data_IF_837206748907
#
_entry.id   IF_837206748907
#
_cell.length_a   1.000
_cell.length_b   1.000
_cell.length_c   1.000
_cell.angle_alpha   90.00
_cell.angle_beta   90.00
_cell.angle_gamma   90.00
#
_symmetry.space_group_name_H-M   'P 1'
#
loop_
_entity.id
_entity.type
_entity.pdbx_description
1 polymer ?
#
# COMPACT_ATOMS: atom_id res chain seq x y z
N UNK A 1 16.68 36.04 13.93
CA UNK A 1 17.16 34.90 14.33
C UNK A 1 16.98 33.91 12.99
N UNK A 2 16.45 34.62 11.93
CA UNK A 2 16.74 33.47 10.42
C UNK A 2 18.25 33.62 10.17
N UNK A 3 18.27 34.12 9.86
CA UNK A 3 19.91 34.67 9.50
C UNK A 3 20.95 34.37 10.40
N UNK A 4 20.51 33.89 11.27
CA UNK A 4 21.84 33.51 12.53
C UNK A 4 21.48 32.17 12.65
N UNK A 5 20.31 31.94 12.41
CA UNK A 5 20.15 30.42 12.19
C UNK A 5 20.60 29.56 11.07
N UNK A 6 20.48 30.42 10.45
CA UNK A 6 20.99 29.70 8.54
C UNK A 6 22.45 29.56 8.60
N UNK A 7 23.28 30.49 9.39
CA UNK A 7 24.52 30.41 9.33
C UNK A 7 25.45 29.57 10.51
N UNK A 8 24.26 29.21 11.40
CA UNK A 8 25.24 28.20 12.35
C UNK A 8 24.94 26.66 12.25
N UNK A 9 23.72 26.51 11.37
CA UNK A 9 22.84 25.14 11.12
C UNK A 9 24.24 24.71 10.19
N UNK A 10 24.34 23.08 10.10
CA UNK A 10 25.25 22.36 9.22
C UNK A 10 24.93 22.41 7.68
N UNK A 11 25.59 22.15 7.27
CA UNK A 11 25.42 22.19 5.27
C UNK A 11 24.38 20.64 4.94
N UNK A 12 23.22 21.12 4.68
CA UNK A 12 22.32 20.09 4.42
C UNK A 12 20.88 20.44 5.00
N UNK A 13 21.51 20.66 6.08
CA UNK A 13 19.94 21.39 6.96
C UNK A 13 19.21 21.94 6.61
N UNK A 14 17.64 22.69 6.36
CA UNK A 14 17.10 23.56 5.61
C UNK A 14 16.57 24.43 6.28
N UNK A 15 16.67 25.98 6.75
CA UNK A 15 16.07 26.68 7.34
C UNK A 15 15.21 27.74 6.65
N UNK A 16 14.09 27.29 7.35
CA UNK A 16 12.87 27.86 6.41
C UNK A 16 12.33 29.34 7.20
N UNK A 17 11.89 29.97 6.65
CA UNK A 17 10.88 31.16 7.33
C UNK A 17 9.60 31.46 6.78
N UNK A 18 8.34 31.79 7.88
CA UNK A 18 7.20 31.86 7.51
C UNK A 18 6.97 33.13 6.18
N UNK A 19 6.20 33.25 5.20
CA UNK A 19 6.09 34.48 5.12
C UNK A 19 5.25 35.54 5.42
N UNK A 20 5.44 36.92 5.18
CA UNK A 20 4.31 37.49 6.04
C UNK A 20 2.87 37.67 5.56
N UNK A 21 2.35 36.47 4.34
CA UNK A 21 1.56 36.44 3.75
C UNK A 21 0.54 34.97 4.11
N UNK A 22 1.48 34.54 4.29
CA UNK A 22 1.44 33.29 5.19
C UNK A 22 0.76 32.56 6.63
N UNK A 23 -0.64 31.29 6.46
CA UNK A 23 -1.08 31.47 7.68
C UNK A 23 0.07 30.67 9.14
N UNK A 24 -0.47 31.53 9.89
CA UNK A 24 0.12 30.81 11.02
C UNK A 24 0.26 29.38 11.29
N UNK A 25 1.98 29.35 11.05
CA UNK A 25 2.12 27.83 10.63
C UNK A 25 1.89 26.83 12.63
N UNK A 26 2.58 28.15 13.89
CA UNK A 26 1.81 27.38 14.69
C UNK A 26 -0.04 26.93 15.41
N UNK A 27 -0.67 27.60 14.41
CA UNK A 27 -2.38 27.22 14.43
C UNK A 27 -2.92 26.28 13.56
N UNK A 28 -1.40 26.08 12.34
CA UNK A 28 -2.01 24.87 11.55
C UNK A 28 -1.41 23.35 12.22
N UNK A 29 -0.54 24.09 13.31
CA UNK A 29 -0.07 22.32 13.85
C UNK A 29 -0.52 22.18 15.26
N UNK A 30 -1.44 23.03 15.56
CA UNK A 30 -1.71 23.10 17.30
C UNK A 30 -0.91 22.88 18.17
N UNK A 31 -0.31 24.06 18.53
CA UNK A 31 1.43 23.96 19.16
C UNK A 31 1.61 25.52 19.36
N UNK A 32 2.30 25.90 20.57
CA UNK A 32 2.67 27.06 21.12
C UNK A 32 4.14 27.29 20.55
N UNK A 33 4.26 28.87 20.73
CA UNK A 33 5.86 29.22 20.44
C UNK A 33 6.88 28.50 20.48
N UNK A 34 6.91 28.03 21.89
CA UNK A 34 8.28 27.73 22.64
C UNK A 34 7.80 25.99 22.45
N UNK A 35 7.21 25.66 21.93
CA UNK A 35 7.00 23.90 21.25
C UNK A 35 8.46 23.03 20.58
N UNK A 36 8.38 21.89 20.65
CA UNK A 36 9.01 21.64 20.04
C UNK A 36 8.41 20.53 19.19
N UNK A 37 7.68 20.49 18.21
CA UNK A 37 7.02 19.41 17.10
C UNK A 37 7.77 18.52 16.44
N UNK A 38 8.03 17.09 16.73
CA UNK A 38 9.06 16.46 15.99
C UNK A 38 8.33 15.28 15.47
N UNK A 39 8.56 15.52 13.93
CA UNK A 39 8.17 14.88 12.89
C UNK A 39 9.06 13.64 12.61
N UNK A 40 8.33 12.35 11.99
CA UNK A 40 9.28 11.35 11.79
C UNK A 40 9.75 11.85 10.16
N UNK A 41 9.94 10.76 9.32
CA UNK A 41 10.33 10.69 7.68
C UNK A 41 8.73 10.93 7.15
N UNK A 42 8.47 9.97 7.52
CA UNK A 42 6.65 9.96 7.02
C UNK A 42 5.37 11.53 7.18
N UNK A 43 6.12 12.48 7.77
CA UNK A 43 5.41 13.46 8.20
C UNK A 43 4.53 13.31 9.46
N UNK A 44 4.33 12.28 10.43
CA UNK A 44 3.65 12.16 11.45
C UNK A 44 4.51 13.11 12.58
N UNK A 45 3.62 13.80 13.42
CA UNK A 45 4.10 14.20 14.80
C UNK A 45 4.13 12.71 15.46
N UNK A 46 6.09 12.67 15.89
CA UNK A 46 6.27 11.77 16.93
C UNK A 46 6.32 12.44 18.46
N UNK A 47 6.45 13.35 18.55
CA UNK A 47 6.58 13.87 19.75
C UNK A 47 6.32 15.62 19.68
N UNK A 48 5.92 16.28 21.06
CA UNK A 48 4.70 17.44 21.11
C UNK A 48 5.82 17.29 22.65
N UNK A 49 6.84 18.30 22.08
CA UNK A 49 7.59 18.88 23.53
C UNK A 49 7.26 20.46 23.80
N UNK A 50 6.33 20.32 25.35
CA UNK A 50 6.22 21.63 25.89
C UNK A 50 7.26 22.04 26.79
N UNK A 51 6.41 23.45 27.17
CA UNK A 51 7.48 24.01 28.02
C UNK A 51 7.43 23.22 29.41
N UNK A 52 8.04 23.13 30.62
CA UNK A 52 9.54 23.70 30.47
C UNK A 52 10.21 22.56 29.89
N UNK A 53 9.87 20.96 29.14
CA UNK A 53 10.50 20.52 28.60
C UNK A 53 11.24 20.53 27.33
N UNK A 54 10.47 21.68 26.49
CA UNK A 54 11.53 21.95 25.37
C UNK A 54 12.57 22.87 25.85
N UNK A 55 13.29 23.27 27.32
CA UNK A 55 14.78 23.72 27.39
C UNK A 55 15.92 23.04 26.51
N UNK A 56 15.97 23.54 25.51
CA UNK A 56 17.38 22.34 24.68
C UNK A 56 18.21 22.71 26.10
N UNK A 57 18.16 22.58 27.04
CA UNK A 57 19.32 22.33 28.29
C UNK A 57 19.06 20.70 28.65
N UNK A 58 17.73 20.47 28.32
CA UNK A 58 17.46 19.05 28.82
C UNK A 58 17.52 18.37 27.34
N UNK A 59 18.03 17.22 28.23
CA UNK A 59 17.86 15.72 27.11
C UNK A 59 16.95 15.23 26.45
N UNK A 60 15.29 15.90 26.64
CA UNK A 60 14.23 15.12 25.74
C UNK A 60 13.73 15.86 24.70
N UNK A 61 14.14 17.03 23.85
CA UNK A 61 14.65 17.62 22.50
C UNK A 61 15.35 16.81 21.84
N UNK A 62 16.74 16.18 22.36
CA UNK A 62 17.44 15.91 21.61
C UNK A 62 17.32 13.93 21.73
N UNK A 63 16.72 13.12 22.51
CA UNK A 63 15.63 12.25 23.02
C UNK A 63 14.96 11.84 21.79
N UNK A 64 14.06 12.96 21.89
CA UNK A 64 12.99 13.02 20.94
C UNK A 64 13.36 12.74 19.46
N UNK A 65 14.19 13.71 18.58
CA UNK A 65 14.86 13.44 18.33
C UNK A 65 15.36 12.41 17.60
N UNK A 66 16.28 11.55 18.19
CA UNK A 66 17.14 10.60 17.99
C UNK A 66 16.16 9.25 18.06
N UNK A 67 15.14 9.30 18.77
CA UNK A 67 14.53 7.97 18.97
C UNK A 67 13.29 8.18 17.46
N UNK A 68 13.04 9.39 16.88
CA UNK A 68 12.30 9.82 15.64
C UNK A 68 13.36 9.47 14.32
N UNK A 69 14.33 9.58 14.27
CA UNK A 69 15.14 9.49 13.24
C UNK A 69 15.71 8.00 13.29
N UNK A 70 15.75 6.95 14.52
CA UNK A 70 16.31 5.55 14.72
C UNK A 70 15.38 4.80 14.39
N UNK A 71 14.11 5.27 14.98
CA UNK A 71 12.86 3.69 14.42
C UNK A 71 12.38 4.59 13.09
N UNK A 72 12.77 3.50 12.57
CA UNK A 72 12.56 3.15 11.23
C UNK A 72 10.80 2.75 10.80
N UNK A 73 10.01 3.80 11.20
CA UNK A 73 8.54 3.44 11.44
C UNK A 73 8.07 3.47 9.95
N UNK A 74 8.58 4.07 8.82
CA UNK A 74 8.27 4.67 7.79
C UNK A 74 8.45 3.09 6.49
N UNK A 75 8.98 2.15 6.97
CA UNK A 75 8.69 0.88 6.41
C UNK A 75 7.35 0.35 5.77
N UNK A 76 6.08 0.86 5.76
CA UNK A 76 4.97 0.61 6.09
C UNK A 76 5.18 -0.58 4.63
N UNK A 77 5.22 -1.40 4.85
CA UNK A 77 5.21 -2.33 3.87
C UNK A 77 4.16 -3.59 4.56
N UNK A 78 3.29 -4.82 3.65
CA UNK A 78 2.61 -5.45 4.46
C UNK A 78 3.51 -6.82 5.26
N UNK A 79 4.70 -6.66 5.33
CA UNK A 79 5.54 -7.44 5.32
C UNK A 79 6.19 -7.18 6.44
N UNK A 80 6.78 -5.89 6.54
CA UNK A 80 7.21 -5.38 7.41
C UNK A 80 6.50 -5.06 8.65
N UNK A 81 5.66 -4.74 8.66
CA UNK A 81 4.34 -4.58 9.27
C UNK A 81 3.42 -5.51 10.23
N UNK A 82 3.30 -7.38 9.44
CA UNK A 82 2.85 -8.00 9.85
C UNK A 82 3.96 -8.76 10.57
N UNK A 83 5.31 -8.81 10.35
CA UNK A 83 6.69 -9.54 10.74
C UNK A 83 6.92 -8.82 12.49
N UNK A 84 6.63 -7.17 12.09
CA UNK A 84 6.80 -6.58 13.68
C UNK A 84 5.70 -6.96 14.66
N UNK A 85 4.39 -6.60 14.00
CA UNK A 85 3.48 -7.02 14.69
C UNK A 85 3.03 -8.96 15.03
N UNK A 86 3.80 -9.79 14.91
CA UNK A 86 4.28 -10.63 15.00
C UNK A 86 2.69 -11.32 14.24
N UNK A 87 2.12 -11.42 13.29
CA UNK A 87 0.87 -11.86 12.93
C UNK A 87 1.40 -13.42 12.15
N UNK A 88 -0.20 -13.83 12.82
CA UNK A 88 0.03 -15.61 12.38
C UNK A 88 -0.79 -16.03 10.77
N UNK A 89 -0.54 -16.89 10.34
CA UNK A 89 -0.67 -16.84 8.60
C UNK A 89 -1.73 -17.23 9.16
N UNK A 90 -2.49 -17.75 9.89
CA UNK A 90 -3.76 -19.19 10.27
C UNK A 90 -5.09 -18.56 10.39
N UNK A 91 -4.80 -17.53 11.52
CA UNK A 91 -5.52 -16.55 11.91
C UNK A 91 -5.31 -15.33 13.04
N UNK A 92 -5.34 -14.46 11.88
CA UNK A 92 -5.41 -12.97 12.37
C UNK A 92 -6.68 -11.87 12.66
N UNK A 93 -6.88 -11.72 13.93
CA UNK A 93 -7.88 -10.69 13.86
C UNK A 93 -7.19 -9.12 13.98
N UNK A 94 -8.62 -8.29 13.49
CA UNK A 94 -8.09 -7.36 13.13
C UNK A 94 -7.79 -6.60 14.91
N UNK A 95 -6.73 -5.83 14.49
CA UNK A 95 -6.19 -5.02 16.22
C UNK A 95 -6.92 -3.28 15.64
N UNK A 96 -8.06 -3.31 16.60
CA UNK A 96 -8.67 -1.77 16.87
C UNK A 96 -7.75 -0.88 17.68
N UNK A 97 -6.79 -1.50 18.43
CA UNK A 97 -6.71 -0.52 19.10
C UNK A 97 -5.81 0.77 18.33
N UNK A 98 -5.30 1.87 19.09
CA UNK A 98 -4.23 3.02 18.67
C UNK A 98 -2.85 2.79 18.84
N UNK A 99 -2.47 1.41 18.99
CA UNK A 99 -1.36 0.73 19.54
C UNK A 99 -0.35 1.53 18.01
N UNK A 100 0.85 1.50 18.01
CA UNK A 100 2.03 2.42 17.18
C UNK A 100 1.83 1.21 15.76
N UNK A 101 1.86 -0.22 16.14
CA UNK A 101 1.66 -1.00 15.13
C UNK A 101 0.50 -1.55 14.60
N UNK A 102 -0.83 -1.04 15.07
CA UNK A 102 -1.87 -1.56 14.67
C UNK A 102 -2.25 -0.26 13.35
N UNK A 103 -1.59 1.11 14.06
CA UNK A 103 -1.97 2.13 12.85
C UNK A 103 -1.14 2.23 11.97
N UNK A 104 -0.21 1.59 12.27
CA UNK A 104 1.07 0.91 11.04
C UNK A 104 0.12 0.56 9.64
N UNK A 105 -0.40 -0.98 10.63
CA UNK A 105 -1.21 -1.89 9.51
C UNK A 105 -2.11 -1.15 9.19
N UNK A 106 -3.43 -0.47 9.63
CA UNK A 106 -4.19 0.44 8.79
C UNK A 106 -3.53 1.51 7.62
N UNK A 107 -2.57 2.04 8.14
CA UNK A 107 -1.84 2.80 7.15
C UNK A 107 -1.61 1.70 6.25
N UNK A 108 -0.97 1.08 6.27
CA UNK A 108 -0.76 0.15 4.99
C UNK A 108 -1.49 0.01 4.66
N UNK A 109 -2.67 -0.64 4.82
CA UNK A 109 -4.05 -0.72 3.83
C UNK A 109 -4.34 0.34 3.34
N UNK A 110 -4.57 1.63 3.80
CA UNK A 110 -5.36 2.91 3.45
C UNK A 110 -4.01 2.90 2.21
N UNK A 111 -2.36 2.74 2.53
CA UNK A 111 -1.37 3.11 1.24
C UNK A 111 -2.26 2.09 -0.20
N UNK A 112 -2.38 0.74 -0.22
CA UNK A 112 -2.49 -0.36 -0.47
C UNK A 112 -4.07 -0.08 -1.25
N UNK A 113 -5.10 0.42 -0.75
CA UNK A 113 -6.41 0.68 -0.94
C UNK A 113 -5.96 2.87 -2.35
N UNK A 114 -5.55 3.30 -1.78
CA UNK A 114 -4.81 4.03 -2.30
C UNK A 114 -4.12 3.66 -3.72
N UNK A 115 -3.33 3.16 -3.86
CA UNK A 115 -2.74 2.46 -5.04
C UNK A 115 -3.58 1.99 -5.91
N UNK A 116 -4.99 0.83 -5.53
CA UNK A 116 -5.95 0.80 -6.37
C UNK A 116 -6.20 1.98 -7.15
N UNK A 117 -6.51 3.12 -6.45
CA UNK A 117 -6.98 4.19 -7.37
C UNK A 117 -6.22 4.51 -8.46
N UNK A 118 -5.27 4.45 -7.98
CA UNK A 118 -3.70 4.85 -9.15
C UNK A 118 -4.04 4.04 -10.05
N UNK A 119 -3.80 2.88 -10.02
CA UNK A 119 -4.03 1.71 -10.68
C UNK A 119 -5.14 1.89 -12.09
N UNK A 120 -6.37 2.82 -12.06
CA UNK A 120 -7.11 3.55 -12.84
C UNK A 120 -6.37 4.11 -13.58
N UNK A 121 -5.24 4.90 -13.96
CA UNK A 121 -4.48 5.34 -14.88
C UNK A 121 -4.09 4.17 -15.65
N UNK A 122 -3.76 3.14 -15.66
CA UNK A 122 -3.75 1.87 -16.38
C UNK A 122 -5.06 1.88 -17.34
N UNK A 123 -6.11 1.91 -17.61
CA UNK A 123 -7.18 2.41 -17.80
C UNK A 123 -7.40 3.23 -18.94
N UNK A 124 -7.01 4.76 -18.00
CA UNK A 124 -7.34 5.81 -18.95
C UNK A 124 -5.54 5.95 -19.96
N UNK A 125 -4.48 4.97 -20.08
CA UNK A 125 -3.42 4.88 -20.99
C UNK A 125 -3.47 4.28 -22.02
N UNK A 126 -4.97 3.13 -21.62
CA UNK A 126 -5.76 2.01 -23.17
C UNK A 126 -6.26 2.99 -23.69
N UNK A 127 -7.34 3.74 -22.95
CA UNK A 127 -8.42 4.83 -23.92
C UNK A 127 -7.42 5.65 -25.01
N UNK A 128 -6.35 6.43 -24.07
CA UNK A 128 -5.44 7.82 -24.39
C UNK A 128 -4.93 6.28 -25.84
N UNK A 129 -4.43 5.83 -25.52
CA UNK A 129 -3.32 5.13 -26.55
C UNK A 129 -4.40 4.04 -27.71
N UNK A 130 -5.80 4.30 -27.90
CA UNK A 130 -6.46 3.93 -28.32
C UNK A 130 -6.59 2.10 -28.69
N UNK A 131 -6.03 1.52 -27.16
CA UNK A 131 -5.48 -0.02 -27.34
C UNK A 131 -7.11 -0.86 -26.52
N UNK A 132 -8.24 -0.63 -27.14
CA UNK A 132 -9.20 -0.97 -26.71
C UNK A 132 -9.46 -2.54 -26.66
N UNK A 133 -8.45 -2.95 -27.01
CA UNK A 133 -8.50 -4.56 -27.15
C UNK A 133 -7.46 -5.16 -25.97
N UNK A 134 -7.76 -3.96 -24.79
CA UNK A 134 -7.27 -3.96 -23.22
C UNK A 134 -7.65 -4.03 -22.39
N UNK A 135 -8.77 -3.55 -22.66
CA UNK A 135 -10.13 -2.73 -22.28
C UNK A 135 -10.77 -4.12 -22.10
N UNK A 136 -10.81 -5.31 -21.33
CA UNK A 136 -11.93 -6.46 -21.25
C UNK A 136 -12.68 -6.17 -20.28
N UNK A 137 -13.36 -6.81 -20.11
CA UNK A 137 -14.29 -7.25 -19.05
C UNK A 137 -13.73 -7.38 -18.28
N UNK A 138 -12.83 -8.23 -18.34
CA UNK A 138 -11.76 -8.68 -17.20
C UNK A 138 -11.21 -7.72 -15.88
N UNK A 139 -10.84 -7.11 -17.03
CA UNK A 139 -9.98 -5.47 -17.10
C UNK A 139 -11.24 -4.78 -15.87
N UNK A 140 -12.11 -3.94 -16.52
CA UNK A 140 -13.05 -2.98 -15.88
C UNK A 140 -13.77 -4.16 -15.21
N UNK A 141 -14.09 -5.19 -14.24
CA UNK A 141 -14.72 -5.34 -13.22
C UNK A 141 -13.75 -5.38 -12.42
N UNK A 142 -12.74 -6.08 -12.67
CA UNK A 142 -11.50 -5.82 -11.48
C UNK A 142 -11.27 -4.61 -10.64
N UNK A 143 -10.71 -3.76 -12.08
CA UNK A 143 -10.27 -2.63 -11.68
C UNK A 143 -11.69 -1.61 -10.67
N UNK A 144 -12.81 -1.82 -11.17
CA UNK A 144 -13.98 -1.19 -10.86
C UNK A 144 -14.28 -1.96 -9.52
N UNK A 145 -14.30 -3.40 -9.07
CA UNK A 145 -14.51 -3.52 -7.76
C UNK A 145 -13.73 -3.83 -6.88
N UNK A 146 -12.28 -3.87 -7.16
CA UNK A 146 -11.45 -3.58 -6.29
C UNK A 146 -11.17 -2.31 -5.13
N UNK A 147 -11.49 -1.64 -5.82
CA UNK A 147 -11.60 0.13 -5.10
C UNK A 147 -12.83 0.17 -4.13
N UNK A 148 -14.01 -0.15 -4.34
CA UNK A 148 -15.16 -0.39 -3.84
C UNK A 148 -14.68 -1.61 -2.46
N UNK A 149 -14.16 -2.55 -2.87
CA UNK A 149 -13.73 -3.75 -1.73
C UNK A 149 -12.82 -2.91 -0.69
N UNK A 150 -11.72 -2.55 -1.10
CA UNK A 150 -10.80 -2.23 -0.58
C UNK A 150 -11.27 -0.75 0.09
N UNK A 151 -11.70 -0.05 -0.29
CA UNK A 151 -12.77 0.56 0.45
C UNK A 151 -13.47 0.45 2.13
N UNK A 152 -14.23 -0.43 1.50
CA UNK A 152 -14.94 -1.01 2.49
C UNK A 152 -14.15 -1.86 3.50
N UNK A 153 -13.07 -2.49 2.97
CA UNK A 153 -11.76 -3.17 3.86
C UNK A 153 -11.06 -2.32 4.52
N UNK A 154 -10.48 -1.29 4.39
CA UNK A 154 -10.08 -0.04 5.15
C UNK A 154 -10.90 0.63 5.98
N UNK A 155 -12.04 0.74 5.68
CA UNK A 155 -13.23 1.50 6.25
C UNK A 155 -13.52 0.40 7.56
N UNK A 156 -13.59 -0.84 7.02
CA UNK A 156 -14.32 -1.56 8.56
C UNK A 156 -13.63 -2.29 9.22
N UNK A 157 -12.22 -3.00 8.55
CA UNK A 157 -11.37 -4.11 8.87
C UNK A 157 -9.87 -3.93 8.35
N UNK A 158 -9.46 -2.60 8.89
CA UNK A 158 -7.92 -2.38 8.52
C UNK A 158 -7.24 -2.93 8.90
N UNK A 159 -6.50 -4.30 8.71
CA UNK A 159 -5.90 -5.18 9.05
C UNK A 159 -5.71 -6.71 9.23
N UNK A 160 -5.68 -7.41 10.01
CA UNK A 160 -6.20 -8.64 10.09
C UNK A 160 -5.71 -9.40 9.18
N UNK A 161 -6.53 -10.93 9.06
CA UNK A 161 -6.56 -11.81 7.84
C UNK A 161 -6.51 -11.07 6.19
N UNK A 162 -6.65 -10.27 5.79
CA UNK A 162 -6.68 -9.48 4.25
C UNK A 162 -5.11 -9.25 4.87
N UNK A 163 -4.09 -9.15 5.43
CA UNK A 163 -2.57 -8.45 5.29
C UNK A 163 -2.25 -9.78 4.07
N UNK A 164 -2.39 -10.60 4.34
CA UNK A 164 -1.51 -12.18 2.84
C UNK A 164 -2.19 -11.41 2.05
N UNK A 165 -3.84 -11.40 1.32
CA UNK A 165 -4.31 -10.65 0.13
C UNK A 165 -2.98 -9.45 -0.33
N UNK A 166 -2.81 -8.58 0.94
CA UNK A 166 -2.08 -7.10 0.18
C UNK A 166 -0.69 -7.88 0.01
N UNK A 167 -0.22 -8.40 0.38
CA UNK A 167 1.36 -8.95 0.67
C UNK A 167 1.26 -9.49 -0.52
N UNK A 168 0.32 -10.82 -1.43
CA UNK A 168 0.78 -11.50 -2.39
C UNK A 168 0.63 -10.80 -3.63
N UNK A 169 -0.96 -9.82 -3.44
CA UNK A 169 -0.83 -8.64 -4.52
C UNK A 169 -0.04 -7.88 -5.07
N UNK A 170 0.57 -7.66 -3.89
CA UNK A 170 1.85 -6.34 -3.91
C UNK A 170 2.67 -6.72 -4.84
N UNK A 171 3.44 -8.51 -3.91
CA UNK A 171 4.08 -8.88 -4.79
C UNK A 171 4.25 -9.24 -6.28
N UNK A 172 2.83 -9.89 -6.77
CA UNK A 172 2.60 -9.80 -8.15
C UNK A 172 2.62 -8.66 -9.44
N UNK A 173 1.64 -7.26 -8.45
CA UNK A 173 1.68 -6.30 -9.06
C UNK A 173 2.93 -5.53 -9.42
N UNK A 174 4.23 -6.13 -8.75
CA UNK A 174 5.68 -5.56 -9.00
C UNK A 174 6.11 -5.88 -10.15
N UNK A 175 6.25 -7.35 -10.02
CA UNK A 175 6.12 -8.52 -10.91
C UNK A 175 5.20 -7.54 -12.52
N UNK A 176 4.10 -7.56 -12.48
CA UNK A 176 3.40 -7.19 -13.63
C UNK A 176 3.36 -5.96 -14.13
N UNK A 177 3.63 -4.72 -13.00
CA UNK A 177 4.20 -3.75 -13.78
C UNK A 177 5.45 -3.46 -14.02
N UNK A 178 6.54 -4.00 -13.87
CA UNK A 178 7.33 -4.58 -14.45
C UNK A 178 7.46 -5.22 -15.73
N UNK A 179 6.63 -5.90 -16.14
CA UNK A 179 6.35 -6.26 -17.78
C UNK A 179 5.86 -5.37 -18.44
N UNK A 180 4.90 -4.66 -18.03
CA UNK A 180 4.45 -3.68 -18.92
C UNK A 180 5.47 -2.34 -18.68
N UNK A 181 6.10 -1.77 -17.96
CA UNK A 181 7.48 -1.34 -17.99
C UNK A 181 8.44 -1.59 -19.02
N UNK A 182 8.59 -2.35 -19.47
CA UNK A 182 9.93 -3.46 -20.25
C UNK A 182 8.88 -2.92 -21.50
N UNK A 183 7.50 -3.53 -21.96
CA UNK A 183 7.01 -3.72 -22.73
C UNK A 183 6.65 -2.34 -23.53
N UNK A 184 6.73 -1.49 -22.51
CA UNK A 184 7.21 0.08 -22.97
C UNK A 184 7.65 0.56 -23.85
N UNK A 185 9.19 0.24 -23.52
CA UNK A 185 10.08 0.48 -24.39
C UNK A 185 10.40 0.22 -25.64
N UNK A 186 9.16 -0.47 -26.05
CA UNK A 186 9.09 -0.64 -27.58
C UNK A 186 9.07 -1.83 -28.15
N UNK A 187 9.29 -2.23 -29.74
CA UNK A 187 9.29 -3.37 -30.41
C UNK A 187 10.46 -4.01 -29.96
N UNK A 188 11.58 -3.15 -30.22
CA UNK A 188 13.28 -3.84 -29.52
C UNK A 188 13.11 -4.64 -28.46
N UNK A 189 12.49 -4.05 -27.02
CA UNK A 189 12.53 -5.00 -25.54
C UNK A 189 11.43 -6.06 -25.72
N UNK A 190 10.05 -5.70 -26.48
CA UNK A 190 8.89 -6.99 -26.83
C UNK A 190 9.16 -8.29 -27.19
N UNK A 191 10.49 -8.15 -28.25
CA UNK A 191 10.48 -9.60 -28.62
C UNK A 191 11.42 -10.33 -27.04
N UNK A 192 11.95 -10.09 -26.43
CA UNK A 192 12.32 -10.61 -24.91
C UNK A 192 11.42 -11.30 -23.95
N UNK A 193 9.85 -10.77 -24.17
CA UNK A 193 8.64 -10.50 -23.38
C UNK A 193 8.41 -12.09 -23.73
N UNK A 194 8.56 -12.96 -23.88
CA UNK A 194 8.33 -13.94 -24.35
C UNK A 194 7.28 -14.67 -22.84
N UNK A 195 7.66 -14.45 -21.98
CA UNK A 195 7.42 -14.98 -20.63
C UNK A 195 5.62 -14.70 -19.71
N UNK A 196 5.24 -13.54 -20.62
CA UNK A 196 3.68 -13.33 -20.57
C UNK A 196 3.04 -14.53 -20.04
N UNK A 197 3.04 -15.62 -20.42
CA UNK A 197 2.44 -16.75 -20.12
C UNK A 197 2.58 -17.32 -18.63
N UNK A 198 3.62 -17.04 -17.95
CA UNK A 198 4.18 -17.18 -16.61
C UNK A 198 3.13 -15.94 -16.02
N UNK A 199 3.70 -14.75 -16.27
CA UNK A 199 2.69 -13.62 -15.56
C UNK A 199 1.20 -14.04 -15.26
N UNK A 200 0.62 -14.55 -16.48
CA UNK A 200 -0.89 -15.16 -16.15
C UNK A 200 -1.00 -16.06 -15.39
N UNK A 201 -0.23 -17.24 -15.54
CA UNK A 201 -0.20 -18.53 -14.41
C UNK A 201 0.70 -17.82 -12.84
N UNK A 202 1.20 -17.24 -12.83
CA UNK A 202 1.59 -16.80 -11.10
C UNK A 202 0.32 -15.50 -11.13
N UNK A 203 -0.14 -14.81 -11.65
CA UNK A 203 -1.69 -14.27 -10.90
C UNK A 203 -2.58 -15.23 -10.75
N UNK A 204 -2.62 -16.32 -11.47
CA UNK A 204 -3.82 -17.65 -11.24
C UNK A 204 -3.06 -18.16 -9.85
N UNK A 205 -2.08 -18.58 -10.16
CA UNK A 205 -1.33 -19.19 -8.04
C UNK A 205 -1.58 -18.21 -7.00
N UNK A 206 -1.87 -16.78 -7.09
CA UNK A 206 -1.87 -15.58 -6.32
C UNK A 206 -3.41 -16.04 -6.21
N UNK A 207 -4.45 -15.98 -6.64
CA UNK A 207 -5.46 -16.00 -6.46
C UNK A 207 -6.09 -17.69 -5.45
N UNK A 208 -5.08 -18.51 -6.08
CA UNK A 208 -5.51 -20.35 -5.76
C UNK A 208 -4.85 -20.04 -3.71
N UNK A 209 -3.74 -19.09 -3.91
CA UNK A 209 -2.87 -19.13 -1.82
C UNK A 209 -4.22 -18.25 -2.11
N UNK A 210 -5.18 -17.20 -2.39
CA UNK A 210 -5.64 -16.37 -1.48
C UNK A 210 -7.19 -17.58 -1.38
N UNK A 211 -7.38 -17.98 -2.03
CA UNK A 211 -9.09 -18.72 -1.93
C UNK A 211 -8.81 -19.93 -0.68
N UNK A 212 -7.47 -20.65 -0.53
CA UNK A 212 -6.53 -21.42 0.21
C UNK A 212 -7.01 -21.23 1.80
N UNK A 213 -6.53 -19.47 1.65
CA UNK A 213 -5.66 -18.98 3.22
C UNK A 213 -7.23 -18.20 3.70
N UNK A 214 -7.95 -17.90 2.76
CA UNK A 214 -9.36 -17.81 3.32
C UNK A 214 -10.68 -18.56 3.54
N UNK A 215 -10.18 -19.41 3.00
CA UNK A 215 -10.88 -20.99 3.22
C UNK A 215 -10.83 -21.63 4.48
N UNK A 216 -9.50 -21.68 4.65
CA UNK A 216 -8.73 -22.08 5.87
C UNK A 216 -9.26 -21.13 7.27
N UNK A 217 -9.60 -19.87 6.88
CA UNK A 217 -9.96 -19.19 8.24
C UNK A 217 -11.60 -18.65 8.34
N UNK A 218 -12.00 -19.15 7.55
CA UNK A 218 -13.48 -19.23 7.35
C UNK A 218 -13.94 -21.01 8.34
N UNK A 219 -12.98 -21.48 8.20
CA UNK A 219 -13.08 -22.67 9.13
C UNK A 219 -12.63 -23.05 10.36
N UNK A 220 -11.61 -22.10 10.79
CA UNK A 220 -10.70 -21.66 11.63
C UNK A 220 -11.66 -21.28 12.38
N UNK A 221 -11.53 -20.71 13.85
CA UNK A 221 -12.50 -20.52 14.97
C UNK A 221 -11.62 -19.21 15.40
N UNK A 222 -11.83 -18.11 14.24
CA UNK A 222 -11.21 -16.69 14.32
C UNK A 222 -11.83 -15.92 14.10
N UNK A 223 -11.35 -14.82 15.02
CA UNK A 223 -12.30 -13.48 15.82
C UNK A 223 -11.86 -12.65 14.56
N UNK A 224 -12.28 -12.85 13.37
CA UNK A 224 -12.28 -12.52 12.19
C UNK A 224 -13.25 -12.58 11.11
N UNK A 225 -14.13 -11.24 11.32
CA UNK A 225 -15.68 -11.42 10.77
C UNK A 225 -15.72 -12.30 9.30
N UNK A 226 -16.59 -13.12 9.42
CA UNK A 226 -17.10 -14.26 8.28
C UNK A 226 -17.45 -13.65 7.39
N UNK A 227 -18.32 -12.39 7.53
CA UNK A 227 -19.07 -11.69 6.64
C UNK A 227 -17.84 -11.23 5.43
N UNK A 228 -16.86 -10.39 5.75
CA UNK A 228 -16.11 -10.55 5.21
C UNK A 228 -15.05 -11.28 4.43
N UNK A 229 -14.62 -12.78 5.02
CA UNK A 229 -13.96 -13.81 4.86
C UNK A 229 -15.12 -14.34 2.85
N UNK A 230 -16.47 -14.49 3.37
CA UNK A 230 -17.62 -14.73 2.48
C UNK A 230 -17.41 -14.01 1.19
N UNK A 231 -17.21 -13.05 0.88
CA UNK A 231 -17.16 -11.84 0.27
C UNK A 231 -16.03 -12.16 -0.59
N UNK A 232 -15.03 -11.93 0.36
CA UNK A 232 -13.54 -12.35 -0.53
C UNK A 232 -13.42 -13.71 -1.06
N UNK A 233 -13.64 -14.82 -0.48
CA UNK A 233 -13.83 -16.28 -1.21
C UNK A 233 -14.95 -16.23 -2.57
N UNK A 234 -15.83 -15.25 -2.59
CA UNK A 234 -16.97 -15.18 -3.41
C UNK A 234 -16.08 -14.45 -4.66
N UNK A 235 -15.48 -13.31 -4.46
CA UNK A 235 -14.91 -12.27 -5.29
C UNK A 235 -13.65 -13.25 -5.91
N UNK A 236 -12.39 -14.18 -5.11
CA UNK A 236 -11.35 -14.71 -5.66
C UNK A 236 -12.00 -16.09 -6.52
N UNK A 237 -13.20 -16.34 -6.41
CA UNK A 237 -13.86 -17.36 -7.27
C UNK A 237 -14.19 -16.23 -8.63
N UNK A 238 -14.57 -15.49 -8.40
CA UNK A 238 -15.06 -14.91 -9.60
C UNK A 238 -13.36 -14.15 -10.45
N UNK A 239 -12.54 -14.11 -9.83
CA UNK A 239 -11.71 -13.88 -10.91
C UNK A 239 -10.82 -15.14 -11.20
N UNK A 240 -10.34 -16.03 -10.60
CA UNK A 240 -10.24 -17.49 -11.09
C UNK A 240 -11.15 -17.59 -12.36
N UNK A 241 -12.37 -17.68 -12.31
CA UNK A 241 -13.06 -17.89 -13.30
C UNK A 241 -12.88 -16.95 -14.54
N UNK A 242 -13.29 -15.64 -14.58
CA UNK A 242 -12.77 -14.96 -15.34
C UNK A 242 -11.12 -14.93 -16.04
N UNK A 243 -10.40 -14.90 -15.25
CA UNK A 243 -8.66 -15.42 -15.75
C UNK A 243 -8.11 -16.45 -16.33
N UNK A 244 -8.87 -17.91 -15.66
CA UNK A 244 -8.67 -19.12 -16.38
C UNK A 244 -9.38 -19.18 -18.09
N UNK A 245 -10.77 -18.28 -17.97
CA UNK A 245 -10.94 -18.34 -19.39
C UNK A 245 -10.41 -16.83 -20.15
N UNK A 246 -9.96 -15.99 -19.77
CA UNK A 246 -8.67 -14.93 -20.73
C UNK A 246 -6.96 -16.09 -21.19
N UNK A 247 -7.25 -17.08 -20.13
CA UNK A 247 -5.86 -17.91 -20.62
C UNK A 247 -6.66 -18.88 -21.65
N UNK A 248 -7.52 -19.52 -21.58
CA UNK A 248 -7.96 -20.61 -22.51
C UNK A 248 -8.15 -19.59 -23.66
N UNK A 249 -8.83 -18.63 -23.84
CA UNK A 249 -8.86 -17.83 -25.10
C UNK A 249 -7.65 -17.35 -25.62
N UNK A 250 -6.78 -17.28 -24.77
CA UNK A 250 -5.44 -15.99 -25.27
C UNK A 250 -4.34 -17.44 -26.19
N UNK A 251 -4.41 -18.28 -24.92
CA UNK A 251 -3.13 -19.00 -25.52
C UNK A 251 -3.50 -20.69 -25.36
N UNK A 252 -4.61 -21.18 -25.49
CA UNK A 252 -5.14 -22.52 -25.43
C UNK A 252 -5.61 -22.71 -26.86
N UNK A 253 -6.98 -21.81 -27.23
CA UNK A 253 -7.77 -21.53 -28.25
C UNK A 253 -7.09 -21.15 -29.31
N UNK A 254 -5.89 -20.13 -29.54
CA UNK A 254 -5.09 -20.17 -30.69
C UNK A 254 -4.17 -21.57 -31.07
N UNK A 255 -3.88 -22.22 -30.11
CA UNK A 255 -2.63 -23.20 -30.77
C UNK A 255 -3.76 -24.25 -31.35
N UNK A 256 -5.15 -24.09 -30.77
CA UNK A 256 -5.79 -25.29 -31.72
C UNK A 256 -6.30 -24.99 -33.41
N UNK A 257 -6.38 -23.46 -33.71
CA UNK A 257 -6.61 -22.85 -34.89
C UNK A 257 -5.58 -23.01 -35.35
N UNK A 258 -4.16 -23.30 -35.01
CA UNK A 258 -2.86 -22.87 -35.73
C UNK A 258 -3.17 -24.56 -36.68
N UNK A 259 -3.21 -24.94 -37.75
CA UNK A 259 -3.00 -26.13 -38.20
C UNK A 259 -1.30 -26.32 -38.54
#
# INVERSE_FOLDING_TARGET
>A
MYWELKRRVAKGIPVYQQSPLQNNVWEILDGDKDDFLVYDRCGYLTFHIVLPYSYLTYPYVEAAVRATYHKDICNCSFTASSWLANYSLFCQPVDYSESPLAMRMARVCWWFYFSKVIELSDTMFFILRKKNNQLTLLHVYHHGTMIFNWWAGVKYVAGGQPFLIGLVNSFVHVVMYMYYGLAALGPQMQKYLSWKRYLTCLQLLQFFIVTIHTAVNLIADCDFPDSMNAVVLAYAFSLIALFSNFYYQSYLAKKTKSP
#
